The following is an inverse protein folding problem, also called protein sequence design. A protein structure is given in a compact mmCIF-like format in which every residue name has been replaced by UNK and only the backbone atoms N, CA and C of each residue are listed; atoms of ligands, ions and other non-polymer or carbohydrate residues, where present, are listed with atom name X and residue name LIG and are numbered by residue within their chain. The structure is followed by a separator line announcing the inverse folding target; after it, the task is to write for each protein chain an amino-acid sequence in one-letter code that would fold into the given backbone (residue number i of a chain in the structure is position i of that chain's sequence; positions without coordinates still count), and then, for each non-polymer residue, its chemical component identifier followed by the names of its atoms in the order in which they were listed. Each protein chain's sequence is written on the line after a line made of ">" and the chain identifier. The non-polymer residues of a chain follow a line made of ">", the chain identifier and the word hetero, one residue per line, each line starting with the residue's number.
data_IF_950487422030
#
_entry.id   IF_950487422030
#
_cell.length_a   1.000
_cell.length_b   1.000
_cell.length_c   1.000
_cell.angle_alpha   90.00
_cell.angle_beta   90.00
_cell.angle_gamma   90.00
#
_symmetry.space_group_name_H-M   'P 1'
#
loop_
_entity.id
_entity.type
_entity.pdbx_description
1 polymer ?
#
# COMPACT_ATOMS: atom_id res chain seq x y z
N UNK A 1 -32.08 48.87 31.00
CA UNK A 1 -30.55 49.07 30.45
C UNK A 1 -29.76 48.09 31.25
N UNK A 2 -29.27 47.35 30.11
CA UNK A 2 -28.59 46.24 30.62
C UNK A 2 -27.67 45.39 29.42
N UNK A 3 -27.13 45.64 28.38
CA UNK A 3 -26.59 44.75 27.17
C UNK A 3 -25.42 44.00 27.75
N UNK A 4 -26.04 42.46 26.97
CA UNK A 4 -25.14 41.76 26.94
C UNK A 4 -23.82 41.65 25.69
N UNK A 5 -22.81 41.37 25.96
CA UNK A 5 -22.15 41.22 24.93
C UNK A 5 -22.06 39.50 24.42
N UNK A 6 -22.13 39.65 23.22
CA UNK A 6 -22.11 38.50 22.43
C UNK A 6 -20.82 38.14 22.39
N UNK A 7 -20.30 36.66 22.99
CA UNK A 7 -19.13 36.07 22.40
C UNK A 7 -18.69 35.87 20.72
N UNK A 8 -18.19 36.57 20.06
CA UNK A 8 -17.64 36.17 18.51
C UNK A 8 -16.54 34.69 19.00
N UNK A 9 -17.47 33.58 18.53
CA UNK A 9 -16.37 32.49 17.86
C UNK A 9 -15.40 33.27 16.62
N UNK A 10 -14.55 33.03 16.57
CA UNK A 10 -13.54 33.09 15.53
C UNK A 10 -13.97 31.94 14.22
N UNK A 11 -14.15 31.94 12.81
CA UNK A 11 -14.55 31.10 11.60
C UNK A 11 -13.05 30.57 11.49
N UNK A 12 -12.92 29.52 11.63
CA UNK A 12 -11.80 28.96 10.76
C UNK A 12 -11.72 27.94 9.61
N UNK A 13 -11.81 28.65 8.36
CA UNK A 13 -11.60 28.03 7.42
C UNK A 13 -10.17 27.37 7.03
N UNK A 14 -10.11 25.92 5.81
CA UNK A 14 -8.72 25.37 5.52
C UNK A 14 -7.71 26.46 5.47
N UNK A 15 -8.08 27.88 4.75
CA UNK A 15 -7.04 28.69 4.66
C UNK A 15 -5.86 29.11 5.80
N UNK A 16 -6.84 28.99 6.84
CA UNK A 16 -6.69 29.48 8.18
C UNK A 16 -5.00 28.44 8.51
N UNK A 17 -5.41 27.34 8.25
CA UNK A 17 -4.54 26.21 8.59
C UNK A 17 -3.22 26.15 7.83
N UNK A 18 -2.81 27.03 6.97
CA UNK A 18 -1.66 26.77 6.37
C UNK A 18 -0.70 27.79 6.39
N UNK A 19 0.36 27.48 6.72
CA UNK A 19 1.44 28.38 7.61
C UNK A 19 1.93 29.24 5.96
N UNK A 20 1.49 30.62 5.87
CA UNK A 20 1.46 31.13 4.53
C UNK A 20 3.01 31.24 4.57
N UNK A 21 3.54 30.96 2.83
CA UNK A 21 4.31 31.45 2.19
C UNK A 21 3.80 31.00 0.27
N UNK A 22 3.30 32.33 -0.44
CA UNK A 22 3.13 32.45 -1.42
C UNK A 22 2.58 33.61 -2.25
N UNK A 23 2.74 34.71 -2.81
CA UNK A 23 2.02 35.75 -3.19
C UNK A 23 1.34 35.65 -4.42
N UNK A 24 0.80 36.39 -4.91
CA UNK A 24 -0.74 36.05 -5.91
C UNK A 24 0.14 36.72 -7.46
N UNK A 25 1.05 36.75 -7.95
CA UNK A 25 2.09 37.09 -8.84
C UNK A 25 2.01 35.52 -9.19
N UNK A 26 2.61 34.63 -8.23
CA UNK A 26 3.03 33.20 -8.58
C UNK A 26 1.33 32.51 -9.66
N UNK A 27 0.47 32.71 -9.46
CA UNK A 27 -1.26 32.15 -10.20
C UNK A 27 -1.02 32.87 -11.70
N UNK A 28 -0.57 33.91 -12.01
CA UNK A 28 -0.70 34.25 -13.79
C UNK A 28 0.47 33.32 -14.90
N UNK A 29 1.57 33.04 -13.72
CA UNK A 29 2.25 32.31 -14.43
C UNK A 29 2.16 30.95 -14.56
N UNK A 30 1.41 29.74 -13.68
CA UNK A 30 0.64 28.81 -13.64
C UNK A 30 -0.36 28.68 -14.80
N UNK A 31 -1.45 29.06 -14.82
CA UNK A 31 -2.15 29.42 -16.08
C UNK A 31 -1.62 29.51 -17.23
N UNK A 32 -0.57 30.26 -17.53
CA UNK A 32 0.04 29.94 -18.90
C UNK A 32 0.80 29.14 -19.24
N UNK A 33 1.36 28.47 -18.35
CA UNK A 33 2.34 27.00 -18.95
C UNK A 33 1.71 26.23 -18.69
N UNK A 34 0.62 25.72 -17.86
CA UNK A 34 -0.34 24.77 -18.02
C UNK A 34 -1.16 24.75 -19.35
N UNK A 35 -1.05 25.84 -20.08
CA UNK A 35 -2.04 25.39 -21.27
C UNK A 35 -1.38 25.14 -22.83
N UNK A 36 0.08 24.67 -23.12
CA UNK A 36 0.36 24.89 -24.03
C UNK A 36 1.63 23.40 -24.68
N UNK A 37 1.20 22.10 -23.47
CA UNK A 37 1.74 20.56 -23.38
C UNK A 37 0.51 19.85 -23.27
N UNK A 38 0.00 19.89 -25.32
CA UNK A 38 -1.35 19.04 -25.04
C UNK A 38 -1.51 18.79 -25.94
N UNK A 39 -1.33 19.14 -27.37
CA UNK A 39 -1.75 19.26 -28.72
C UNK A 39 -0.54 19.37 -29.74
N UNK A 40 0.11 17.83 -29.61
CA UNK A 40 0.44 17.59 -31.55
C UNK A 40 0.63 16.52 -31.70
N UNK A 41 0.52 15.58 -32.66
CA UNK A 41 1.17 14.92 -33.42
C UNK A 41 0.40 13.01 -32.83
N UNK A 42 -1.07 12.66 -33.18
CA UNK A 42 -1.06 11.46 -33.71
C UNK A 42 -0.88 11.24 -35.27
N UNK A 43 0.34 10.59 -35.69
CA UNK A 43 -0.63 10.03 -37.11
C UNK A 43 0.91 9.65 -37.40
N UNK A 44 1.20 8.65 -38.68
CA UNK A 44 1.74 8.83 -39.44
C UNK A 44 2.77 7.18 -39.56
N UNK A 45 2.36 6.57 -40.49
CA UNK A 45 3.05 4.95 -40.49
C UNK A 45 4.28 4.26 -41.34
N UNK A 46 4.75 3.84 -41.26
CA UNK A 46 5.98 2.84 -42.89
C UNK A 46 7.45 3.75 -42.53
N UNK A 47 8.17 2.97 -43.02
CA UNK A 47 9.19 1.84 -43.13
C UNK A 47 10.46 1.63 -43.36
N UNK A 48 10.84 0.13 -42.68
CA UNK A 48 11.87 -0.29 -43.00
C UNK A 48 13.58 0.28 -43.82
N UNK A 49 14.42 0.43 -42.81
CA UNK A 49 15.57 -0.13 -43.71
C UNK A 49 16.91 0.14 -42.51
N UNK A 50 17.37 -1.29 -42.42
CA UNK A 50 18.81 -1.73 -41.91
C UNK A 50 20.15 -0.92 -42.70
N UNK A 51 21.32 -0.53 -41.81
CA UNK A 51 22.58 -0.57 -41.50
C UNK A 51 23.43 0.06 -40.97
N UNK A 52 24.84 -0.29 -40.98
CA UNK A 52 25.98 -0.52 -40.22
C UNK A 52 26.63 0.46 -39.50
N UNK A 53 27.23 0.03 -38.22
CA UNK A 53 28.18 0.37 -37.48
C UNK A 53 28.91 2.15 -38.04
N UNK A 54 28.96 2.91 -37.41
CA UNK A 54 30.34 2.73 -36.85
C UNK A 54 30.56 4.15 -35.65
N UNK A 55 31.86 4.08 -34.93
CA UNK A 55 32.56 4.36 -33.72
C UNK A 55 32.69 6.21 -33.26
N UNK A 56 32.31 6.77 -32.90
CA UNK A 56 33.41 7.29 -32.17
C UNK A 56 33.65 7.55 -30.45
N UNK A 57 35.01 7.73 -30.13
CA UNK A 57 35.31 8.18 -28.98
C UNK A 57 34.59 9.26 -28.13
N UNK A 58 34.78 9.62 -27.37
CA UNK A 58 35.04 10.90 -26.61
C UNK A 58 34.11 10.90 -24.68
N UNK A 59 34.91 10.33 -24.06
CA UNK A 59 36.36 11.23 -22.87
C UNK A 59 35.46 11.22 -21.71
N UNK A 60 35.84 10.64 -20.00
CA UNK A 60 35.16 10.80 -19.12
C UNK A 60 36.21 11.87 -18.89
N UNK A 61 35.50 12.57 -17.76
CA UNK A 61 35.98 13.55 -16.64
C UNK A 61 35.30 12.66 -15.37
N UNK A 62 35.79 12.32 -14.46
CA UNK A 62 36.08 12.26 -12.93
C UNK A 62 36.29 13.28 -12.38
N UNK A 63 35.59 13.66 -11.48
CA UNK A 63 35.64 15.04 -10.52
C UNK A 63 36.28 14.00 -9.30
N UNK A 64 37.15 14.03 -8.82
CA UNK A 64 37.77 13.90 -7.27
C UNK A 64 37.43 14.10 -6.30
N UNK A 65 36.54 13.82 -5.25
CA UNK A 65 36.57 14.41 -3.83
C UNK A 65 37.96 14.66 -2.94
N UNK A 66 38.76 15.28 -2.72
CA UNK A 66 39.82 15.43 -2.03
C UNK A 66 39.65 15.27 -0.43
N UNK A 67 40.48 13.89 0.18
CA UNK A 67 40.71 13.55 1.18
C UNK A 67 42.31 14.44 1.65
N UNK A 68 41.28 15.35 2.46
CA UNK A 68 42.99 15.89 3.37
C UNK A 68 43.14 14.46 4.24
N UNK A 69 44.44 14.55 4.46
CA UNK A 69 45.28 13.84 5.96
C UNK A 69 45.95 14.92 6.65
N UNK A 70 45.98 14.95 7.84
CA UNK A 70 46.70 15.66 8.52
C UNK A 70 47.09 14.06 10.10
N UNK A 71 48.67 14.12 9.70
CA UNK A 71 49.40 13.13 10.76
C UNK A 71 50.00 13.38 12.03
N UNK A 72 49.85 12.00 12.73
CA UNK A 72 50.71 11.77 13.92
C UNK A 72 50.19 12.93 15.36
N UNK A 73 49.62 11.87 16.77
CA UNK A 73 51.11 11.79 17.27
C UNK A 73 50.55 11.00 18.54
N UNK A 74 51.05 9.43 18.73
CA UNK A 74 51.72 9.05 20.40
C UNK A 74 50.38 8.05 20.41
N UNK A 75 51.06 6.30 20.93
CA UNK A 75 49.77 5.70 22.13
C UNK A 75 49.79 6.39 23.23
N UNK A 76 48.22 6.01 23.39
CA UNK A 76 48.15 5.08 24.96
C UNK A 76 47.08 4.49 24.67
N UNK A 77 47.11 3.28 25.82
CA UNK A 77 46.36 1.99 26.28
C UNK A 77 45.03 2.40 26.81
N UNK A 78 43.70 1.93 26.16
CA UNK A 78 42.85 1.67 27.29
C UNK A 78 40.83 1.11 26.98
N UNK A 79 39.91 -0.03 26.76
CA UNK A 79 38.93 0.09 26.41
C UNK A 79 38.58 0.23 25.45
N UNK A 80 38.24 -0.78 24.33
CA UNK A 80 37.40 -1.34 23.83
C UNK A 80 35.79 -1.57 24.43
N UNK A 81 35.46 -0.13 24.00
CA UNK A 81 33.85 -0.12 24.14
C UNK A 81 33.48 -0.13 22.82
N UNK A 82 32.95 -0.75 22.06
CA UNK A 82 32.07 -0.91 21.09
C UNK A 82 30.79 0.39 21.26
N UNK A 83 31.21 1.25 20.63
CA UNK A 83 30.41 2.58 20.47
C UNK A 83 29.74 1.69 19.31
N UNK A 84 28.98 0.86 18.92
CA UNK A 84 27.94 0.85 17.81
C UNK A 84 27.19 2.42 17.63
N UNK A 85 27.89 3.36 17.12
CA UNK A 85 27.40 4.68 16.32
C UNK A 85 25.85 4.28 16.00
N UNK A 86 24.93 4.73 17.00
CA UNK A 86 23.71 4.68 17.04
C UNK A 86 23.25 5.84 15.24
N UNK A 87 22.13 4.61 14.33
CA UNK A 87 22.31 5.51 12.87
C UNK A 87 21.42 6.30 13.54
N UNK A 88 21.18 7.52 12.69
CA UNK A 88 20.48 8.63 13.07
C UNK A 88 18.82 7.87 13.02
N UNK A 89 17.77 7.77 14.10
CA UNK A 89 16.49 7.33 14.36
C UNK A 89 15.67 8.23 13.02
N UNK A 90 15.70 7.17 11.94
CA UNK A 90 14.98 7.58 10.87
C UNK A 90 13.77 7.28 10.99
N UNK A 91 12.77 8.54 11.51
CA UNK A 91 11.46 7.93 12.12
C UNK A 91 10.99 8.86 11.26
N UNK A 92 9.66 7.94 10.85
CA UNK A 92 8.66 8.57 9.88
C UNK A 92 7.81 9.44 10.48
N UNK A 93 7.30 10.52 10.22
CA UNK A 93 6.82 11.38 11.29
C UNK A 93 5.29 11.92 10.28
N UNK A 94 4.14 11.11 11.25
CA UNK A 94 3.05 11.51 11.04
C UNK A 94 2.74 12.95 10.24
N UNK A 95 2.23 12.99 8.82
CA UNK A 95 1.76 14.00 8.60
C UNK A 95 0.48 14.62 8.70
N UNK A 96 -0.66 15.55 9.43
CA UNK A 96 -1.49 15.52 8.93
C UNK A 96 -2.22 15.68 8.44
N UNK A 97 -3.64 15.49 7.92
CA UNK A 97 -4.45 15.35 6.47
C UNK A 97 -6.02 15.34 7.18
N UNK A 98 -6.45 16.15 6.18
CA UNK A 98 -7.59 15.99 6.30
C UNK A 98 -8.49 14.89 5.54
N UNK A 99 -9.95 14.71 6.15
CA UNK A 99 -10.73 13.50 6.07
C UNK A 99 -11.79 14.28 4.89
N UNK A 100 -12.02 14.37 3.73
CA UNK A 100 -13.58 15.13 3.37
C UNK A 100 -14.47 13.92 2.80
N UNK A 101 -15.75 14.13 3.57
CA UNK A 101 -16.48 13.41 3.11
C UNK A 101 -17.22 14.63 2.18
N UNK A 102 -18.09 13.61 1.53
CA UNK A 102 -18.68 14.23 -0.12
C UNK A 102 -19.67 13.16 0.14
N UNK A 103 -20.76 13.98 0.06
CA UNK A 103 -22.28 13.22 -0.19
C UNK A 103 -22.92 13.50 -1.38
N UNK A 104 -23.28 12.77 -2.24
CA UNK A 104 -23.97 13.36 -3.71
C UNK A 104 -25.71 12.90 -3.25
N UNK A 105 -26.23 13.89 -2.97
CA UNK A 105 -27.80 13.50 -2.40
C UNK A 105 -28.50 13.37 -3.98
N UNK A 106 -28.50 14.58 -4.85
CA UNK A 106 -29.99 14.20 -5.68
C UNK A 106 -29.70 15.52 -6.56
N UNK A 107 -30.15 15.23 -7.99
CA UNK A 107 -30.31 15.71 -9.11
C UNK A 107 -31.73 16.69 -9.03
N UNK A 108 -31.72 17.92 -10.09
CA UNK A 108 -33.04 17.95 -10.50
C UNK A 108 -32.78 18.74 -12.04
N UNK A 109 -33.89 18.49 -13.13
CA UNK A 109 -33.76 19.08 -14.11
C UNK A 109 -32.26 18.34 -14.88
N UNK A 110 -32.24 17.20 -14.68
CA UNK A 110 -30.71 16.53 -16.09
C UNK A 110 -31.54 16.97 -17.28
N UNK A 111 -31.06 17.44 -17.71
CA UNK A 111 -30.80 17.74 -19.47
C UNK A 111 -29.87 17.83 -19.92
N UNK A 112 -29.68 16.48 -21.53
CA UNK A 112 -28.85 17.04 -22.40
C UNK A 112 -29.05 18.22 -23.33
N UNK A 113 -30.09 18.99 -23.11
CA UNK A 113 -30.61 19.78 -24.38
C UNK A 113 -31.72 19.59 -25.27
N UNK A 114 -32.90 20.23 -25.26
CA UNK A 114 -34.10 19.89 -25.90
C UNK A 114 -34.30 18.71 -26.45
N UNK A 115 -33.74 18.55 -27.70
CA UNK A 115 -34.10 17.67 -28.97
C UNK A 115 -33.44 16.65 -28.72
N UNK A 116 -32.28 15.77 -27.68
CA UNK A 116 -32.23 14.57 -26.96
C UNK A 116 -32.62 14.17 -26.27
N UNK A 117 -33.51 15.00 -25.13
CA UNK A 117 -34.32 14.51 -23.69
C UNK A 117 -35.42 13.96 -24.70
N UNK A 118 -35.78 14.17 -25.70
CA UNK A 118 -37.36 14.04 -26.36
C UNK A 118 -37.06 12.36 -26.82
N UNK A 119 -36.03 11.99 -27.36
CA UNK A 119 -36.03 10.53 -27.69
C UNK A 119 -35.23 9.46 -26.86
N UNK A 120 -34.55 9.77 -25.71
CA UNK A 120 -33.83 9.14 -24.59
C UNK A 120 -34.01 9.78 -23.30
N UNK A 121 -34.74 9.57 -22.41
CA UNK A 121 -34.65 9.70 -21.23
C UNK A 121 -33.12 9.54 -20.23
N UNK A 122 -32.68 10.57 -19.58
CA UNK A 122 -31.39 10.74 -19.05
C UNK A 122 -31.11 9.62 -17.85
N UNK A 123 -30.05 9.17 -18.47
CA UNK A 123 -29.29 8.25 -16.98
C UNK A 123 -28.28 8.60 -16.71
N UNK A 124 -28.58 9.67 -15.21
CA UNK A 124 -27.59 10.49 -14.85
C UNK A 124 -26.44 10.11 -13.66
N UNK A 125 -24.98 10.09 -13.73
CA UNK A 125 -24.31 9.59 -12.76
C UNK A 125 -23.56 10.97 -12.27
N UNK A 126 -22.84 11.03 -11.51
CA UNK A 126 -22.10 12.23 -10.73
C UNK A 126 -20.39 11.54 -10.52
N UNK A 127 -19.28 12.06 -11.47
CA UNK A 127 -18.04 11.72 -11.11
C UNK A 127 -17.87 12.75 -10.46
N UNK A 128 -16.51 12.15 -9.57
CA UNK A 128 -15.74 13.48 -8.27
C UNK A 128 -14.14 13.16 -8.66
N UNK A 129 -13.52 14.10 -9.30
CA UNK A 129 -12.17 14.02 -9.30
C UNK A 129 -11.80 15.05 -8.29
N UNK A 130 -10.56 14.40 -7.78
CA UNK A 130 -9.84 15.39 -6.48
C UNK A 130 -8.52 15.25 -6.98
N UNK A 131 -7.49 15.72 -7.95
CA UNK A 131 -6.42 15.45 -8.80
C UNK A 131 -5.58 15.13 -7.52
N UNK A 132 -5.25 15.88 -6.03
CA UNK A 132 -4.24 16.00 -5.22
C UNK A 132 -4.47 14.63 -4.65
N UNK A 133 -5.65 14.04 -4.43
CA UNK A 133 -6.04 13.04 -3.47
C UNK A 133 -6.05 11.82 -3.83
N UNK A 134 -5.27 10.64 -2.80
CA UNK A 134 -4.49 9.54 -3.54
C UNK A 134 -6.26 8.46 -3.57
N UNK A 135 -6.31 8.07 -5.10
CA UNK A 135 -7.76 7.58 -5.49
C UNK A 135 -8.35 8.54 -5.92
N UNK A 136 -8.14 9.95 -5.73
CA UNK A 136 -9.39 10.86 -6.08
C UNK A 136 -10.26 10.29 -6.81
N UNK A 137 -10.58 9.56 -7.61
CA UNK A 137 -11.45 9.81 -8.46
C UNK A 137 -12.36 8.77 -8.33
N UNK A 138 -13.82 9.22 -7.85
CA UNK A 138 -14.95 8.50 -7.16
C UNK A 138 -16.15 8.52 -8.36
N UNK A 139 -16.86 7.86 -8.60
CA UNK A 139 -18.23 7.48 -9.10
C UNK A 139 -19.46 7.22 -8.26
N UNK A 140 -20.79 8.11 -9.11
CA UNK A 140 -22.26 7.47 -8.18
C UNK A 140 -22.43 6.28 -9.38
N UNK A 141 -23.67 5.58 -8.70
CA UNK A 141 -24.10 4.90 -9.45
C UNK A 141 -25.28 5.48 -10.62
N UNK A 142 -25.00 5.01 -11.80
CA UNK A 142 -26.06 5.52 -12.84
C UNK A 142 -27.52 5.07 -12.14
N UNK A 143 -27.64 6.20 -12.27
CA UNK A 143 -29.79 5.97 -12.41
C UNK A 143 -30.57 6.18 -13.89
N UNK A 144 -30.94 5.02 -13.85
CA UNK A 144 -31.74 5.06 -15.69
C UNK A 144 -32.84 6.03 -15.63
N UNK A 145 -33.61 6.41 -16.40
CA UNK A 145 -34.51 7.19 -16.87
C UNK A 145 -34.96 7.96 -15.87
N UNK A 146 -34.46 8.76 -15.84
CA UNK A 146 -34.76 10.17 -14.73
C UNK A 146 -34.26 11.32 -15.04
N UNK A 147 -34.59 12.33 -15.16
CA UNK A 147 -34.01 13.73 -15.30
C UNK A 147 -33.97 14.84 -13.53
N UNK A 148 -34.59 13.35 -12.46
CA UNK A 148 -34.32 13.64 -11.27
C UNK A 148 -33.83 12.88 -10.26
N UNK A 149 -32.69 12.53 -10.34
CA UNK A 149 -32.22 11.01 -9.45
C UNK A 149 -31.96 11.74 -8.55
N UNK A 150 -32.23 10.63 -7.45
CA UNK A 150 -31.62 10.61 -5.72
C UNK A 150 -30.29 9.39 -5.90
N UNK A 151 -29.12 9.89 -5.26
CA UNK A 151 -28.06 8.80 -5.59
C UNK A 151 -28.03 8.55 -3.74
N UNK A 152 -27.76 9.64 -3.14
CA UNK A 152 -27.89 9.30 -1.64
C UNK A 152 -26.38 8.41 -1.73
N UNK A 153 -25.49 9.01 -2.01
CA UNK A 153 -24.22 8.17 -2.04
C UNK A 153 -22.77 8.65 -1.12
N UNK A 154 -21.66 8.18 -0.11
CA UNK A 154 -21.29 8.83 0.54
C UNK A 154 -19.72 8.27 -0.55
N UNK A 155 -18.76 9.79 -0.12
CA UNK A 155 -17.51 8.89 -0.84
C UNK A 155 -16.49 9.89 0.56
N UNK A 156 -15.29 9.28 0.38
CA UNK A 156 -14.21 9.33 1.44
C UNK A 156 -12.93 9.99 0.30
N UNK A 157 -12.72 10.86 0.36
CA UNK A 157 -11.29 11.08 -0.20
C UNK A 157 -10.32 12.44 1.21
N UNK A 158 -8.63 11.72 1.09
CA UNK A 158 -8.21 12.16 1.88
C UNK A 158 -7.17 13.55 0.87
N UNK A 159 -7.03 14.21 2.20
CA UNK A 159 -6.45 15.82 1.49
C UNK A 159 -5.28 16.32 2.31
N UNK A 160 -4.41 16.84 1.54
CA UNK A 160 -3.08 17.18 2.07
C UNK A 160 -3.38 18.77 2.34
N UNK A 161 -3.21 19.09 3.57
CA UNK A 161 -2.94 20.45 3.84
C UNK A 161 -2.16 21.63 3.12
N UNK A 162 -1.06 21.10 2.80
CA UNK A 162 -0.14 22.18 1.94
C UNK A 162 -0.53 22.01 0.38
N UNK A 163 -1.51 21.01 0.33
CA UNK A 163 -1.76 21.29 -1.30
C UNK A 163 -3.33 22.39 -1.47
N UNK A 164 -3.18 22.60 -2.90
CA UNK A 164 -4.42 23.60 -3.08
C UNK A 164 -5.08 21.78 -3.51
N UNK A 165 -6.25 21.70 -3.37
CA UNK A 165 -7.40 20.88 -3.29
C UNK A 165 -8.44 21.62 -4.20
N UNK A 166 -8.45 21.07 -5.43
CA UNK A 166 -9.65 21.15 -6.16
C UNK A 166 -10.60 19.79 -6.38
N UNK A 167 -11.90 20.35 -5.89
CA UNK A 167 -12.66 18.81 -6.54
C UNK A 167 -13.46 19.50 -7.75
N UNK A 168 -12.87 18.45 -8.59
CA UNK A 168 -14.03 18.89 -10.39
C UNK A 168 -15.10 17.67 -10.25
N UNK A 169 -16.18 18.24 -10.14
CA UNK A 169 -17.45 17.55 -10.07
C UNK A 169 -18.17 17.52 -11.42
N UNK A 170 -18.27 16.58 -12.30
CA UNK A 170 -18.56 16.35 -13.58
C UNK A 170 -19.98 14.94 -13.67
N UNK A 171 -21.22 16.07 -14.33
CA UNK A 171 -22.44 15.58 -14.41
C UNK A 171 -22.30 14.83 -15.88
N UNK A 172 -22.67 13.32 -15.20
CA UNK A 172 -22.22 12.54 -16.64
C UNK A 172 -23.91 12.13 -17.13
N UNK A 173 -23.93 11.46 -18.63
CA UNK A 173 -24.86 11.05 -18.86
C UNK A 173 -24.45 9.57 -19.23
N UNK A 174 -24.52 8.20 -18.99
CA UNK A 174 -23.93 6.86 -19.23
C UNK A 174 -25.32 6.44 -20.63
N UNK A 175 -24.58 5.96 -21.97
CA UNK A 175 -24.89 6.04 -22.71
C UNK A 175 -24.53 4.51 -23.33
N UNK A 176 -25.45 3.73 -24.00
CA UNK A 176 -24.53 2.27 -24.59
C UNK A 176 -23.48 2.33 -25.18
N UNK A 177 -23.18 3.13 -25.98
CA UNK A 177 -22.22 3.55 -26.67
C UNK A 177 -20.81 4.27 -25.90
N UNK A 178 -21.06 5.21 -25.65
CA UNK A 178 -20.42 6.37 -25.29
C UNK A 178 -20.79 7.17 -23.95
N UNK A 179 -20.42 7.20 -22.35
CA UNK A 179 -21.02 8.44 -21.55
C UNK A 179 -20.44 9.20 -22.17
N UNK A 180 -21.64 10.67 -22.28
CA UNK A 180 -21.89 11.83 -22.79
C UNK A 180 -21.42 12.72 -21.85
N UNK A 181 -20.19 13.49 -21.24
CA UNK A 181 -20.48 14.74 -20.44
C UNK A 181 -21.12 16.07 -20.44
N UNK A 182 -21.59 16.32 -19.96
CA UNK A 182 -22.93 17.36 -19.55
C UNK A 182 -21.98 18.40 -19.29
N UNK A 183 -21.17 18.77 -18.23
CA UNK A 183 -20.64 19.94 -17.98
C UNK A 183 -19.43 19.31 -16.57
N UNK A 184 -17.84 19.67 -16.61
CA UNK A 184 -17.33 19.99 -15.23
C UNK A 184 -17.18 21.21 -14.57
N UNK A 185 -17.65 21.17 -13.28
CA UNK A 185 -17.21 21.96 -12.35
C UNK A 185 -16.03 21.71 -11.66
N UNK A 186 -15.59 23.16 -11.01
CA UNK A 186 -14.55 22.91 -9.81
C UNK A 186 -14.89 23.97 -8.95
N UNK A 187 -14.37 23.35 -7.64
CA UNK A 187 -15.03 23.77 -6.31
C UNK A 187 -13.62 23.66 -5.65
N UNK A 188 -12.92 25.07 -5.05
CA UNK A 188 -11.83 25.35 -3.94
C UNK A 188 -12.44 24.57 -2.57
N UNK A 189 -12.08 23.63 -2.39
CA UNK A 189 -11.94 23.02 -1.05
C UNK A 189 -11.99 23.85 0.24
N UNK A 190 -10.84 24.61 -0.26
CA UNK A 190 -9.97 25.59 0.90
C UNK A 190 -11.15 26.34 1.76
N UNK A 191 -12.29 26.30 0.58
CA UNK A 191 -13.14 27.45 0.96
C UNK A 191 -14.04 26.71 1.73
N UNK A 192 -13.87 25.89 2.52
CA UNK A 192 -14.57 24.37 3.25
C UNK A 192 -14.39 24.84 5.12
N UNK A 193 -15.44 25.44 6.11
CA UNK A 193 -15.05 25.27 7.37
C UNK A 193 -15.04 23.45 7.69
N UNK A 194 -13.98 23.82 8.94
CA UNK A 194 -13.84 22.64 9.38
C UNK A 194 -14.38 22.07 10.22
N UNK A 195 -15.17 20.41 10.61
CA UNK A 195 -16.04 19.95 11.55
C UNK A 195 -17.61 20.53 11.15
N UNK A 196 -17.75 21.65 10.22
CA UNK A 196 -19.42 22.20 9.72
C UNK A 196 -18.95 21.66 8.17
N UNK A 197 -20.68 21.32 8.14
CA UNK A 197 -21.29 20.51 7.02
C UNK A 197 -21.48 21.67 6.15
N UNK A 198 -21.35 21.73 5.07
CA UNK A 198 -21.35 22.34 3.97
C UNK A 198 -22.93 22.10 3.09
N UNK A 199 -23.74 22.22 2.55
CA UNK A 199 -24.52 22.19 1.30
C UNK A 199 -24.23 22.85 0.51
N UNK A 200 -24.20 22.65 -0.84
CA UNK A 200 -23.85 23.38 -1.67
C UNK A 200 -24.79 22.36 -3.05
N UNK A 201 -25.42 23.57 -4.04
CA UNK A 201 -26.39 22.94 -5.03
C UNK A 201 -24.78 23.52 -6.22
N UNK A 202 -24.85 22.83 -6.88
CA UNK A 202 -24.10 23.11 -8.29
C UNK A 202 -24.83 23.04 -9.55
N UNK A 203 -24.96 24.05 -10.36
CA UNK A 203 -25.68 23.85 -11.25
C UNK A 203 -24.96 24.30 -12.51
N UNK A 204 -25.24 23.13 -13.55
CA UNK A 204 -24.54 22.57 -15.06
C UNK A 204 -25.38 23.17 -16.04
N UNK A 205 -24.44 23.69 -16.99
CA UNK A 205 -25.85 23.83 -18.17
C UNK A 205 -26.71 25.55 -17.68
N UNK A 206 -26.63 26.05 -16.92
CA UNK A 206 -28.05 27.11 -16.24
C UNK A 206 -29.19 25.97 -16.08
N UNK A 207 -29.56 24.70 -15.99
CA UNK A 207 -31.03 24.41 -15.98
C UNK A 207 -30.70 22.82 -15.22
N UNK A 208 -29.92 22.33 -15.00
CA UNK A 208 -29.48 21.05 -14.38
C UNK A 208 -28.47 21.23 -12.84
N UNK A 209 -29.82 20.71 -11.90
CA UNK A 209 -28.89 20.99 -10.52
C UNK A 209 -28.40 20.04 -9.70
N UNK A 210 -27.19 20.16 -9.12
CA UNK A 210 -27.15 18.76 -8.48
C UNK A 210 -26.64 19.47 -6.67
N UNK A 211 -27.36 18.58 -5.94
CA UNK A 211 -26.94 18.54 -4.86
C UNK A 211 -25.95 17.60 -3.71
N UNK A 212 -24.89 18.73 -3.16
CA UNK A 212 -24.04 17.73 -2.82
C UNK A 212 -23.56 18.14 -1.33
N UNK A 213 -23.89 17.52 -0.22
CA UNK A 213 -23.28 17.85 1.53
C UNK A 213 -21.33 17.60 1.66
N UNK A 214 -20.84 18.27 1.97
CA UNK A 214 -19.63 18.46 2.20
C UNK A 214 -19.18 18.54 3.53
N UNK A 215 -18.17 17.53 3.75
CA UNK A 215 -17.70 17.80 5.15
C UNK A 215 -16.00 17.65 5.26
N UNK A 216 -15.30 18.67 6.14
CA UNK A 216 -13.54 18.51 6.25
C UNK A 216 -13.48 18.29 8.11
N UNK A 217 -12.83 17.54 8.20
CA UNK A 217 -12.14 16.66 9.54
C UNK A 217 -10.97 16.64 9.30
N UNK A 218 -10.30 16.91 10.82
CA UNK A 218 -9.06 16.41 10.72
C UNK A 218 -9.01 15.02 10.78
N UNK A 219 -7.86 14.25 10.34
CA UNK A 219 -7.44 12.84 10.12
C UNK A 219 -6.89 12.90 11.71
N UNK A 220 -7.79 12.08 12.81
CA UNK A 220 -7.14 11.64 13.69
C UNK A 220 -5.81 10.88 13.39
N UNK A 221 -4.56 10.65 13.95
CA UNK A 221 -3.52 9.95 13.64
C UNK A 221 -3.66 8.44 13.36
N UNK A 222 -3.08 8.03 12.44
CA UNK A 222 -3.80 6.81 11.71
C UNK A 222 -3.19 5.66 12.23
N UNK A 223 -4.23 4.80 12.82
CA UNK A 223 -4.05 3.79 13.98
C UNK A 223 -3.43 2.63 12.87
N UNK A 224 -3.69 3.08 11.34
CA UNK A 224 -3.26 1.53 10.22
C UNK A 224 -1.83 1.74 10.28
N UNK A 225 -0.78 2.37 10.69
CA UNK A 225 0.27 2.53 10.32
C UNK A 225 1.24 2.70 11.37
N UNK A 226 1.90 2.05 12.24
CA UNK A 226 3.17 1.86 12.83
C UNK A 226 4.11 2.47 12.59
N UNK A 227 4.97 3.75 13.57
CA UNK A 227 6.11 4.26 13.12
C UNK A 227 7.06 4.42 14.35
N UNK A 228 7.58 2.97 14.14
CA UNK A 228 8.71 2.59 15.04
C UNK A 228 9.54 1.67 14.37
N UNK A 229 10.94 1.50 14.79
CA UNK A 229 12.15 1.33 14.62
C UNK A 229 12.19 -0.29 15.43
N UNK A 230 11.31 -0.31 16.17
CA UNK A 230 11.30 -1.34 17.53
C UNK A 230 10.76 -2.73 17.44
N UNK A 231 10.76 -3.70 17.69
CA UNK A 231 9.77 -5.01 17.53
C UNK A 231 8.16 -4.47 18.00
N UNK A 232 6.93 -5.04 17.11
CA UNK A 232 5.81 -5.33 17.56
C UNK A 232 5.55 -6.03 19.17
N UNK A 233 4.46 -5.01 19.40
CA UNK A 233 4.10 -5.67 20.98
C UNK A 233 3.58 -7.18 20.68
N UNK A 234 3.19 -7.50 19.69
CA UNK A 234 2.48 -8.71 19.67
C UNK A 234 4.23 -9.81 19.20
N UNK A 235 4.70 -9.55 19.07
CA UNK A 235 6.32 -10.18 18.18
C UNK A 235 7.06 -9.98 20.04
N UNK A 236 7.30 -9.06 20.57
CA UNK A 236 7.75 -8.88 21.94
C UNK A 236 7.11 -9.97 22.90
N UNK A 237 6.21 -9.92 23.13
CA UNK A 237 5.21 -11.19 23.58
C UNK A 237 5.39 -12.47 23.17
N UNK A 238 5.50 -12.80 22.01
CA UNK A 238 5.75 -14.49 21.56
C UNK A 238 7.34 -14.00 22.29
N UNK A 239 8.06 -13.42 21.70
CA UNK A 239 10.17 -13.33 22.49
C UNK A 239 10.09 -14.34 23.93
N UNK A 240 9.12 -13.33 24.69
CA UNK A 240 8.81 -13.60 25.64
C UNK A 240 8.48 -15.03 26.23
N UNK A 241 7.05 -14.98 25.43
CA UNK A 241 7.19 -16.41 25.99
C UNK A 241 7.72 -17.66 25.37
N UNK A 242 8.38 -17.71 23.91
CA UNK A 242 9.25 -18.67 23.25
C UNK A 242 10.41 -18.52 23.60
N UNK A 243 11.29 -17.54 24.58
CA UNK A 243 12.85 -17.63 25.35
C UNK A 243 12.73 -18.65 26.42
N UNK A 244 11.49 -19.05 27.06
CA UNK A 244 11.04 -19.81 28.17
C UNK A 244 11.12 -21.50 27.85
N UNK A 245 10.51 -21.57 26.59
CA UNK A 245 10.74 -22.73 25.88
C UNK A 245 11.39 -23.31 25.21
N UNK A 246 12.58 -22.10 24.98
CA UNK A 246 13.60 -22.44 24.13
C UNK A 246 14.74 -22.89 24.90
N UNK A 247 14.48 -22.17 26.09
CA UNK A 247 15.86 -22.78 27.39
C UNK A 247 15.96 -23.99 27.83
N UNK A 248 14.08 -24.37 28.02
CA UNK A 248 14.26 -25.95 28.86
C UNK A 248 14.97 -26.91 27.32
N UNK A 249 14.23 -26.46 26.41
CA UNK A 249 14.50 -27.78 25.05
C UNK A 249 16.25 -27.28 24.87
N UNK A 250 16.73 -26.17 24.84
CA UNK A 250 18.66 -26.17 25.34
C UNK A 250 18.73 -26.72 25.91
N UNK A 251 18.66 -26.81 27.43
CA UNK A 251 18.78 -27.48 28.10
C UNK A 251 18.97 -29.12 28.00
N UNK A 252 18.22 -29.11 27.25
CA UNK A 252 17.15 -30.61 27.07
C UNK A 252 18.13 -31.28 26.33
N UNK A 253 18.34 -30.44 24.95
CA UNK A 253 19.25 -30.91 24.00
C UNK A 253 20.81 -30.73 23.96
N UNK A 254 21.63 -29.99 25.00
CA UNK A 254 23.09 -29.02 25.28
C UNK A 254 23.36 -30.10 26.92
N UNK A 255 22.11 -30.17 27.51
CA UNK A 255 22.59 -31.19 29.11
C UNK A 255 23.54 -29.97 29.73
N UNK A 256 24.78 -30.00 30.15
CA UNK A 256 25.80 -29.54 30.91
C UNK A 256 26.24 -27.75 29.79
N UNK A 257 25.62 -28.13 28.89
CA UNK A 257 26.37 -27.13 27.98
C UNK A 257 25.44 -25.71 27.82
N UNK A 258 24.05 -26.42 28.18
CA UNK A 258 23.34 -25.27 27.85
C UNK A 258 22.80 -24.28 28.94
N UNK A 259 22.25 -22.88 28.58
CA UNK A 259 21.90 -21.72 28.75
C UNK A 259 21.79 -22.15 30.60
N UNK A 260 22.26 -21.19 31.57
CA UNK A 260 22.25 -21.21 32.63
C UNK A 260 20.62 -20.14 33.51
N UNK A 261 21.08 -19.31 32.56
CA UNK A 261 20.13 -18.13 32.90
C UNK A 261 18.97 -17.81 31.49
N UNK A 262 17.60 -17.46 31.69
CA UNK A 262 16.95 -17.38 30.71
C UNK A 262 17.33 -16.11 29.43
N UNK A 263 18.21 -15.04 30.13
CA UNK A 263 19.27 -14.26 29.45
C UNK A 263 20.30 -14.97 28.63
N UNK A 264 20.86 -15.83 28.99
CA UNK A 264 21.81 -16.74 28.23
C UNK A 264 21.20 -17.22 26.46
N UNK A 265 19.82 -17.26 26.79
CA UNK A 265 19.02 -18.10 25.47
C UNK A 265 19.36 -17.37 24.52
N UNK A 266 20.60 -17.45 23.14
CA UNK A 266 20.52 -17.20 21.86
C UNK A 266 19.32 -17.44 21.00
N UNK A 267 19.24 -16.11 20.66
CA UNK A 267 18.37 -15.94 19.24
C UNK A 267 18.57 -16.99 18.41
N UNK A 268 18.56 -18.05 18.11
CA UNK A 268 18.51 -18.50 16.92
C UNK A 268 17.30 -18.80 15.69
N UNK A 269 17.97 -18.65 14.64
CA UNK A 269 16.70 -18.11 13.09
C UNK A 269 17.15 -19.52 12.09
N UNK A 270 15.96 -20.18 11.52
CA UNK A 270 16.32 -20.83 10.47
C UNK A 270 15.93 -20.10 9.23
N UNK A 271 16.78 -20.17 8.03
CA UNK A 271 16.99 -19.13 6.70
C UNK A 271 16.68 -20.40 5.77
N UNK A 272 16.46 -19.73 5.21
CA UNK A 272 15.44 -20.50 3.41
C UNK A 272 15.65 -19.77 2.79
N UNK A 273 16.24 -20.40 1.33
CA UNK A 273 16.52 -19.61 0.53
C UNK A 273 15.73 -19.88 -0.95
N UNK A 274 15.71 -18.77 -1.86
CA UNK A 274 14.84 -18.47 -2.92
C UNK A 274 15.27 -19.88 -3.64
N UNK A 275 14.63 -20.18 -5.09
CA UNK A 275 15.23 -21.04 -5.93
C UNK A 275 13.61 -22.20 -6.47
N UNK A 276 12.86 -21.45 -6.13
CA UNK A 276 11.37 -22.39 -6.93
C UNK A 276 10.79 -23.74 -5.95
N UNK A 277 10.52 -24.88 -6.96
CA UNK A 277 10.25 -26.10 -6.20
C UNK A 277 11.76 -27.04 -5.54
N UNK A 278 12.77 -26.43 -5.94
CA UNK A 278 14.14 -27.02 -5.23
C UNK A 278 14.01 -26.80 -3.89
N UNK A 279 14.18 -25.29 -3.68
CA UNK A 279 14.31 -24.74 -2.48
C UNK A 279 13.35 -24.91 -1.40
N UNK A 280 11.88 -25.16 -1.83
CA UNK A 280 10.28 -25.85 -0.82
C UNK A 280 10.85 -26.82 -0.47
N UNK A 281 11.44 -27.68 -1.58
CA UNK A 281 11.16 -29.66 -1.42
C UNK A 281 12.16 -29.51 -0.50
N UNK A 282 13.53 -28.84 -0.57
CA UNK A 282 14.78 -29.04 0.79
C UNK A 282 14.54 -28.30 1.57
N UNK A 283 13.59 -27.42 1.75
CA UNK A 283 13.63 -26.75 3.47
C UNK A 283 12.61 -27.75 3.73
N UNK A 284 12.04 -28.08 3.29
CA UNK A 284 10.52 -29.58 3.86
C UNK A 284 11.28 -30.88 4.19
N UNK A 285 12.60 -31.39 3.80
CA UNK A 285 13.72 -31.99 4.01
C UNK A 285 14.33 -31.56 5.56
N UNK A 286 14.75 -30.20 5.40
CA UNK A 286 15.38 -29.60 6.69
C UNK A 286 14.71 -29.50 7.97
N UNK A 287 13.52 -28.99 7.69
CA UNK A 287 12.70 -29.34 8.93
C UNK A 287 12.28 -30.01 9.60
N UNK A 288 12.24 -31.36 8.48
CA UNK A 288 12.12 -32.62 9.45
C UNK A 288 13.25 -33.15 10.11
N UNK A 289 14.45 -33.43 9.61
CA UNK A 289 16.01 -33.24 9.94
C UNK A 289 15.52 -32.40 11.05
N UNK A 290 15.49 -30.98 11.48
CA UNK A 290 15.60 -30.45 12.55
C UNK A 290 14.82 -30.29 13.49
N UNK A 291 13.31 -31.43 12.99
CA UNK A 291 12.57 -31.80 13.92
C UNK A 291 12.93 -32.64 15.21
N UNK A 292 13.60 -33.63 14.12
CA UNK A 292 13.65 -35.18 14.63
C UNK A 292 14.79 -35.15 15.65
N UNK A 293 15.86 -34.19 15.38
CA UNK A 293 17.36 -33.93 16.07
C UNK A 293 17.03 -32.63 17.05
N UNK A 294 15.66 -32.31 17.36
CA UNK A 294 14.69 -31.58 18.18
C UNK A 294 15.38 -29.93 18.02
N UNK A 295 16.75 -29.29 17.23
CA UNK A 295 17.01 -28.29 17.01
C UNK A 295 15.98 -27.47 16.18
N UNK A 296 14.82 -27.60 15.94
CA UNK A 296 13.48 -26.81 15.33
C UNK A 296 13.07 -25.85 17.03
N UNK A 297 12.86 -27.12 18.18
CA UNK A 297 12.44 -26.47 19.47
C UNK A 297 13.36 -25.31 19.92
N UNK A 298 14.84 -25.42 19.71
CA UNK A 298 15.57 -24.27 19.87
C UNK A 298 15.16 -23.11 19.10
N UNK A 299 14.63 -23.09 18.09
CA UNK A 299 14.64 -21.82 17.14
C UNK A 299 13.85 -20.35 17.44
N UNK A 300 13.99 -19.32 17.79
CA UNK A 300 12.63 -18.32 17.96
C UNK A 300 12.39 -17.51 16.56
N UNK A 301 13.24 -18.35 15.38
CA UNK A 301 12.73 -17.85 13.88
C UNK A 301 12.76 -18.64 12.96
N UNK A 302 12.12 -18.27 11.89
CA UNK A 302 12.13 -19.42 10.45
C UNK A 302 11.66 -18.29 8.93
N UNK A 303 12.87 -17.78 8.61
CA UNK A 303 12.50 -16.99 7.38
C UNK A 303 12.67 -18.04 6.16
N UNK A 304 11.77 -17.12 5.50
CA UNK A 304 12.25 -17.37 4.14
C UNK A 304 11.67 -16.67 3.02
N UNK A 305 12.47 -16.93 1.61
CA UNK A 305 12.14 -16.47 0.53
C UNK A 305 11.67 -16.91 -0.53
N UNK A 306 10.83 -16.08 -1.53
CA UNK A 306 10.44 -16.99 -2.84
C UNK A 306 10.06 -18.55 -2.35
N UNK A 307 11.07 -19.56 -3.03
CA UNK A 307 10.38 -21.11 -3.16
C UNK A 307 10.22 -21.57 -1.75
N UNK A 308 11.30 -21.33 -0.13
CA UNK A 308 11.58 -21.60 1.04
C UNK A 308 10.37 -20.96 1.42
N UNK A 309 9.76 -19.72 1.10
CA UNK A 309 7.96 -18.59 1.48
C UNK A 309 6.73 -19.83 1.25
N UNK A 310 6.94 -20.65 -0.15
CA UNK A 310 6.10 -21.43 -0.08
C UNK A 310 5.85 -22.65 0.73
N UNK A 311 7.18 -23.46 1.02
CA UNK A 311 7.05 -24.06 2.24
C UNK A 311 6.74 -23.79 3.79
N UNK A 312 6.88 -22.73 3.93
CA UNK A 312 6.45 -21.55 5.06
C UNK A 312 5.21 -21.53 5.37
N UNK A 313 4.49 -21.33 4.28
CA UNK A 313 3.27 -20.95 4.21
C UNK A 313 2.67 -21.58 4.00
N UNK A 314 3.06 -23.25 3.30
CA UNK A 314 2.00 -24.73 3.70
C UNK A 314 1.78 -24.78 4.66
N UNK A 315 3.19 -25.19 5.71
CA UNK A 315 3.53 -25.35 6.95
C UNK A 315 2.68 -24.78 7.92
N UNK A 316 2.65 -23.33 8.12
CA UNK A 316 2.11 -22.49 8.98
C UNK A 316 0.65 -22.71 8.75
N UNK A 317 -0.08 -22.40 7.62
CA UNK A 317 -1.24 -23.14 7.29
C UNK A 317 -1.88 -24.33 7.42
N UNK A 318 -0.93 -25.13 7.70
CA UNK A 318 -1.57 -26.48 7.81
C UNK A 318 -2.39 -26.62 9.34
N UNK A 319 -4.15 -27.07 9.24
CA UNK A 319 -4.82 -27.37 10.46
C UNK A 319 -3.74 -28.15 11.47
N UNK A 320 -3.52 -28.79 11.38
CA UNK A 320 -2.58 -29.61 12.60
C UNK A 320 -1.29 -29.13 13.11
N UNK A 321 -0.75 -28.57 12.34
CA UNK A 321 0.40 -27.91 12.47
C UNK A 321 0.01 -26.86 13.95
N UNK A 322 1.00 -26.93 14.45
CA UNK A 322 2.29 -27.43 14.86
C UNK A 322 2.54 -28.95 15.99
N UNK A 323 1.31 -29.74 16.13
CA UNK A 323 1.08 -30.59 16.51
C UNK A 323 1.20 -32.25 16.06
N UNK A 324 1.45 -32.22 14.46
CA UNK A 324 1.83 -33.32 13.55
C UNK A 324 3.68 -33.15 13.30
N UNK A 325 4.23 -33.69 13.06
CA UNK A 325 5.53 -33.86 12.46
C UNK A 325 5.37 -33.22 10.84
N UNK A 326 6.25 -32.60 10.37
CA UNK A 326 6.49 -32.00 9.40
C UNK A 326 6.58 -32.61 8.03
N UNK A 327 6.80 -34.28 8.73
CA UNK A 327 6.98 -35.43 7.79
C UNK A 327 5.88 -35.43 7.07
N UNK A 328 4.23 -35.43 7.83
CA UNK A 328 2.68 -35.54 7.05
C UNK A 328 2.97 -34.83 6.02
N UNK A 329 2.83 -33.52 6.64
CA UNK A 329 2.72 -32.59 5.51
C UNK A 329 4.03 -32.27 4.23
N UNK A 330 5.14 -33.07 4.27
CA UNK A 330 5.70 -33.05 3.24
C UNK A 330 5.32 -34.14 2.22
N UNK A 331 4.74 -35.22 2.58
CA UNK A 331 4.17 -36.40 1.88
C UNK A 331 2.96 -35.93 1.37
N UNK A 332 2.21 -34.89 1.67
CA UNK A 332 0.90 -34.13 1.09
C UNK A 332 1.62 -33.77 -0.12
N UNK A 333 2.91 -32.68 0.33
CA UNK A 333 3.56 -31.92 -0.96
C UNK A 333 3.92 -32.58 -1.86
N UNK A 334 4.19 -34.19 -1.38
CA UNK A 334 4.68 -34.77 -3.00
C UNK A 334 4.04 -35.19 -3.72
N UNK A 335 3.06 -35.63 -3.54
CA UNK A 335 1.57 -35.76 -3.72
C UNK A 335 1.61 -34.23 -4.90
N UNK A 336 1.20 -33.27 -4.34
CA UNK A 336 1.02 -32.50 -5.60
C UNK A 336 1.47 -31.54 -5.66
N UNK A 337 3.00 -32.60 -5.55
CA UNK A 337 4.25 -32.13 -6.89
C UNK A 337 4.73 -32.38 -8.40
N UNK A 338 3.78 -34.13 -8.04
CA UNK A 338 3.96 -34.88 -8.64
C UNK A 338 2.79 -34.76 -9.28
N UNK A 339 1.47 -34.54 -9.22
CA UNK A 339 0.43 -33.95 -10.21
C UNK A 339 0.87 -32.83 -11.02
N UNK A 340 0.41 -33.48 -12.44
CA UNK A 340 1.46 -32.69 -13.75
C UNK A 340 0.67 -31.46 -13.48
N UNK A 341 1.72 -30.07 -12.79
CA UNK A 341 0.65 -28.74 -12.86
C UNK A 341 0.93 -28.23 -14.50
N UNK A 342 1.77 -28.84 -15.45
CA UNK A 342 1.23 -27.95 -16.67
C UNK A 342 0.03 -28.25 -17.24
N UNK A 343 -0.78 -29.46 -16.64
CA UNK A 343 -2.15 -30.10 -17.26
C UNK A 343 -3.01 -29.17 -16.49
N UNK A 344 -3.16 -28.77 -15.44
CA UNK A 344 -3.77 -28.18 -14.42
C UNK A 344 -4.01 -26.62 -15.50
N UNK A 345 -2.67 -26.02 -15.48
CA UNK A 345 -2.65 -24.65 -16.52
C UNK A 345 -3.17 -24.54 -17.92
N UNK A 346 -3.43 -25.77 -18.90
CA UNK A 346 -3.61 -25.66 -19.72
C UNK A 346 -5.51 -25.98 -20.19
N UNK A 347 -5.60 -26.59 -18.71
CA UNK A 347 -7.46 -27.37 -19.58
C UNK A 347 -8.43 -26.05 -18.64
N UNK A 348 -9.32 -25.82 -20.16
CA UNK A 348 -9.88 -24.66 -20.20
C UNK A 348 -10.97 -24.08 -18.88
N UNK A 349 -11.48 -25.27 -18.40
CA UNK A 349 -12.31 -25.19 -16.75
C UNK A 349 -11.51 -24.58 -15.66
N UNK A 350 -10.08 -24.87 -15.97
CA UNK A 350 -9.19 -24.45 -14.84
C UNK A 350 -8.84 -23.07 -15.24
N UNK A 351 -8.45 -22.59 -16.49
CA UNK A 351 -7.98 -21.22 -17.13
C UNK A 351 -9.42 -20.73 -17.23
N UNK A 352 -10.70 -20.20 -17.67
CA UNK A 352 -11.98 -20.16 -17.29
C UNK A 352 -11.92 -19.21 -16.30
N UNK A 353 -12.54 -20.86 -15.34
CA UNK A 353 -12.35 -20.24 -13.51
C UNK A 353 -11.31 -19.31 -13.01
N UNK A 354 -9.77 -19.30 -13.69
CA UNK A 354 -9.22 -18.47 -13.01
C UNK A 354 -9.27 -17.03 -13.56
N UNK A 355 -9.68 -16.78 -14.72
CA UNK A 355 -9.66 -15.62 -15.57
C UNK A 355 -10.80 -14.95 -15.07
N UNK A 356 -12.00 -16.04 -14.87
CA UNK A 356 -12.91 -15.28 -13.71
C UNK A 356 -12.65 -14.41 -12.64
N UNK A 357 -12.05 -15.20 -11.71
CA UNK A 357 -11.42 -14.76 -10.37
C UNK A 357 -10.83 -13.36 -11.09
N UNK A 358 -9.86 -13.45 -12.12
CA UNK A 358 -8.81 -12.50 -12.13
C UNK A 358 -9.63 -11.32 -13.00
N UNK A 359 -10.65 -11.16 -13.83
CA UNK A 359 -11.64 -9.97 -14.31
C UNK A 359 -12.63 -9.79 -12.98
N UNK A 360 -12.67 -10.40 -11.63
CA UNK A 360 -13.64 -10.34 -10.16
C UNK A 360 -12.58 -9.61 -9.62
N UNK A 361 -11.17 -9.47 -9.17
CA UNK A 361 -10.23 -9.35 -8.98
C UNK A 361 -10.42 -7.88 -9.40
N UNK A 362 -10.03 -7.33 -10.56
CA UNK A 362 -10.03 -6.39 -10.98
C UNK A 362 -11.26 -5.35 -11.31
N UNK A 363 -12.61 -5.84 -11.16
CA UNK A 363 -13.56 -5.18 -11.02
C UNK A 363 -13.89 -4.71 -9.49
N UNK A 364 -13.17 -5.65 -8.84
CA UNK A 364 -13.64 -5.11 -7.03
C UNK A 364 -12.22 -4.60 -6.93
N UNK A 365 -11.48 -4.42 -7.47
CA UNK A 365 -10.18 -3.60 -6.85
C UNK A 365 -8.94 -4.33 -6.04
N UNK A 366 -9.39 -5.29 -5.11
CA UNK A 366 -9.03 -5.94 -4.47
C UNK A 366 -9.52 -7.18 -4.42
N UNK A 367 -8.24 -8.43 -4.24
CA UNK A 367 -9.26 -9.79 -3.96
C UNK A 367 -9.45 -9.97 -2.28
N UNK A 368 -10.81 -11.23 -2.23
CA UNK A 368 -10.59 -11.82 -1.54
C UNK A 368 -11.90 -13.21 -1.97
N UNK A 369 -10.74 -14.35 -2.06
CA UNK A 369 -11.04 -15.87 -2.22
C UNK A 369 -10.35 -16.88 -1.09
N UNK A 370 -10.77 -18.12 -0.72
CA UNK A 370 -10.60 -18.87 -0.46
C UNK A 370 -8.84 -19.31 0.01
N UNK A 371 -7.63 -18.47 -0.35
CA UNK A 371 -6.53 -18.88 0.20
C UNK A 371 -6.00 -18.50 2.05
N UNK A 372 -5.21 -19.35 2.62
CA UNK A 372 -5.17 -19.36 3.77
C UNK A 372 -4.38 -17.81 4.05
N UNK A 373 -4.89 -16.41 4.84
CA UNK A 373 -4.34 -15.65 5.26
C UNK A 373 -3.27 -15.77 5.92
N UNK A 374 -2.30 -14.66 5.91
CA UNK A 374 -1.22 -14.59 6.23
C UNK A 374 -1.64 -14.11 8.49
N UNK A 375 -2.84 -13.69 8.95
CA UNK A 375 -3.29 -13.41 9.54
C UNK A 375 -3.55 -14.40 10.42
N UNK A 376 -3.78 -15.74 9.75
CA UNK A 376 -4.67 -17.03 10.13
C UNK A 376 -3.59 -17.58 10.61
N UNK A 377 -2.13 -17.08 10.36
CA UNK A 377 -1.07 -17.95 10.71
C UNK A 377 -0.25 -17.23 12.25
N UNK A 378 -1.10 -16.53 13.04
CA UNK A 378 -0.90 -15.87 14.49
C UNK A 378 -1.51 -17.04 15.17
N UNK A 379 -2.63 -17.79 15.43
CA UNK A 379 -3.07 -19.24 15.98
C UNK A 379 -2.09 -19.71 16.03
N UNK A 380 -1.07 -19.99 15.14
CA UNK A 380 -0.04 -21.15 15.24
C UNK A 380 1.54 -20.63 16.25
N UNK A 381 1.44 -19.41 16.62
CA UNK A 381 2.68 -18.75 16.89
C UNK A 381 1.77 -18.57 18.47
N UNK A 382 0.77 -18.27 18.36
CA UNK A 382 0.07 -17.82 19.78
C UNK A 382 0.78 -18.36 20.79
N UNK A 383 0.99 -19.51 21.09
CA UNK A 383 1.51 -20.36 22.35
C UNK A 383 3.37 -20.39 22.15
N UNK A 384 3.20 -19.78 21.47
CA UNK A 384 5.22 -19.85 20.83
C UNK A 384 5.47 -21.18 21.01
N UNK A 385 4.84 -22.30 20.61
CA UNK A 385 5.32 -24.10 19.99
C UNK A 385 6.21 -24.12 19.06
N UNK A 386 6.33 -23.12 18.15
CA UNK A 386 7.05 -23.03 16.62
C UNK A 386 7.91 -22.49 16.75
N UNK A 387 8.73 -21.74 15.63
CA UNK A 387 9.60 -20.53 15.86
C UNK A 387 8.55 -19.61 14.60
N UNK A 388 8.82 -18.09 14.96
CA UNK A 388 8.47 -17.21 14.24
C UNK A 388 8.75 -17.06 12.85
N UNK A 389 7.11 -17.46 11.91
CA UNK A 389 7.66 -17.11 10.90
C UNK A 389 7.83 -15.91 10.04
N UNK A 390 9.10 -15.39 9.32
CA UNK A 390 9.03 -14.47 8.52
C UNK A 390 9.14 -14.78 6.94
N UNK A 391 8.62 -13.77 6.30
CA UNK A 391 8.33 -13.80 4.78
C UNK A 391 9.09 -12.54 3.96
N UNK A 392 9.66 -12.05 3.14
CA UNK A 392 10.27 -11.26 2.52
C UNK A 392 9.64 -11.15 0.79
N UNK A 393 9.52 -9.72 0.59
CA UNK A 393 9.76 -9.42 -0.66
C UNK A 393 9.96 -7.94 -0.89
N UNK A 394 10.93 -7.69 -2.41
CA UNK A 394 11.76 -6.48 -2.31
C UNK A 394 10.49 -5.45 -2.99
N UNK A 395 10.02 -4.32 -2.34
CA UNK A 395 9.13 -3.18 -3.06
C UNK A 395 10.35 -1.92 -3.87
N UNK A 396 10.07 -2.71 -5.38
CA UNK A 396 11.16 -1.85 -6.38
C UNK A 396 10.07 -0.29 -6.95
N UNK A 397 10.67 1.03 -6.50
CA UNK A 397 10.40 1.67 -7.60
C UNK A 397 10.68 1.24 -9.10
N UNK A 398 9.05 2.11 -9.55
CA UNK A 398 8.96 1.76 -11.20
C UNK A 398 10.21 2.21 -12.64
N UNK A 399 10.77 3.49 -11.78
CA UNK A 399 12.01 3.98 -12.35
C UNK A 399 13.36 3.76 -11.83
N UNK A 400 13.37 2.89 -10.91
CA UNK A 400 14.74 2.58 -10.98
C UNK A 400 15.03 0.81 -10.84
N UNK A 401 16.23 0.72 -11.43
CA UNK A 401 16.96 -1.08 -11.17
C UNK A 401 16.98 -1.41 -10.07
N UNK A 402 16.38 -2.26 -9.76
CA UNK A 402 16.30 -3.35 -8.89
C UNK A 402 17.80 -3.80 -7.89
N UNK A 403 18.55 -3.79 -9.01
CA UNK A 403 20.02 -3.90 -8.51
C UNK A 403 20.37 -2.36 -7.96
N UNK A 404 20.00 -1.54 -7.91
CA UNK A 404 20.54 0.02 -7.66
C UNK A 404 19.83 0.12 -6.02
N UNK A 405 18.66 -0.96 -5.45
CA UNK A 405 17.89 -0.32 -4.72
C UNK A 405 17.97 -1.77 -3.65
N UNK A 406 19.10 -1.79 -3.27
CA UNK A 406 19.49 -2.68 -1.90
C UNK A 406 19.01 -2.28 -0.72
N UNK A 407 18.29 -1.14 -0.42
CA UNK A 407 18.27 -0.43 0.70
C UNK A 407 16.77 -0.49 1.27
N UNK A 408 15.65 -1.24 0.69
CA UNK A 408 14.26 -1.54 1.04
C UNK A 408 13.68 -2.69 1.14
N UNK A 409 14.03 -3.95 1.86
CA UNK A 409 13.20 -4.77 2.46
C UNK A 409 12.08 -4.74 3.11
N UNK A 410 11.09 -5.47 2.67
CA UNK A 410 9.90 -5.60 3.30
C UNK A 410 9.77 -6.93 3.84
N UNK A 411 10.27 -7.27 4.97
CA UNK A 411 9.42 -8.07 5.61
C UNK A 411 7.91 -8.19 5.90
N UNK A 412 7.31 -9.41 5.81
CA UNK A 412 5.78 -9.27 5.93
C UNK A 412 5.60 -10.83 7.14
#
# INVERSE_FOLDING_TARGET
>A
MGSNPSKNNPHFTIKDAIPLRFTDTDWEELIRNGVVKGLNNAGGVASTNTEKQNTHHEELQSLTIQDERDSHSSLNTAGAQNGFRKRPNLQASFRPCFSLQIKVLRGYNITLGSFNDLLDTPDPYVKLLIPSSPNGMRRTKVQSNTDNPTWDEVFYFYLDPEMMNLLQISLIESDTLSDDLVETKIFDLGTLELDKTCLMTFTFREVSKVDVEMKVEYCTAPTDMRYSAELSQAENEFILKRRSFVFDAMNTFLGERGPQTIDEVPTVAVLGSGGGFRAMVSLSGVFCALKDMRVLDCAMYAAGLSGSAWYLSTLYSHPEWPYVHPRVIRDTLKENINDNWMWLMITPSWMYKHLKIIMEKKRRGQPRDEIPLLSEQQQKVENALVPFPLYTCVHVKKDVPAKEYCGKLRVL
#
